data_IF_129736874790
#
_entry.id   IF_129736874790
#
_cell.length_a   1.000
_cell.length_b   1.000
_cell.length_c   1.000
_cell.angle_alpha   90.00
_cell.angle_beta   90.00
_cell.angle_gamma   90.00
#
_symmetry.space_group_name_H-M   'P 1'
#
loop_
_entity.id
_entity.type
_entity.pdbx_description
1 polymer ?
#
# COMPACT_ATOMS: atom_id res chain seq x y z
N UNK A 1 27.76 11.96 -12.76
CA UNK A 1 26.15 11.42 -12.49
C UNK A 1 26.18 10.12 -13.07
N UNK A 2 25.99 8.69 -12.37
CA UNK A 2 26.23 7.73 -12.94
C UNK A 2 24.55 7.43 -13.49
N UNK A 3 24.08 6.75 -14.45
CA UNK A 3 23.33 5.98 -15.15
C UNK A 3 22.62 5.39 -13.83
N UNK A 4 21.71 5.63 -13.11
CA UNK A 4 20.69 5.45 -12.04
C UNK A 4 19.79 4.65 -13.56
N UNK A 5 19.83 2.96 -13.88
CA UNK A 5 18.89 2.30 -14.23
C UNK A 5 17.75 2.30 -13.95
N UNK A 6 16.85 3.04 -14.95
CA UNK A 6 15.49 3.77 -15.02
C UNK A 6 14.44 2.51 -15.33
N UNK A 7 14.88 1.38 -14.51
CA UNK A 7 14.42 0.01 -14.88
C UNK A 7 13.12 -0.07 -13.77
N UNK A 8 12.01 -0.64 -14.31
CA UNK A 8 10.65 -0.44 -13.82
C UNK A 8 10.96 -1.21 -12.26
N UNK A 9 10.58 -0.83 -11.21
CA UNK A 9 10.70 -1.39 -9.57
C UNK A 9 9.30 -2.00 -9.53
N UNK A 10 9.97 -3.08 -9.39
CA UNK A 10 8.96 -4.42 -9.15
C UNK A 10 9.96 -5.19 -8.27
N UNK A 11 8.84 -5.96 -7.42
CA UNK A 11 8.94 -7.20 -6.25
C UNK A 11 8.25 -8.40 -6.66
N UNK A 12 9.15 -8.95 -6.47
CA UNK A 12 8.15 -10.75 -6.56
C UNK A 12 8.28 -11.37 -5.43
N UNK A 13 6.78 -11.39 -4.86
CA UNK A 13 6.75 -11.99 -3.48
C UNK A 13 6.36 -13.84 -3.85
N UNK A 14 6.58 -14.16 -2.36
CA UNK A 14 5.67 -15.87 -2.48
C UNK A 14 4.77 -15.20 -1.03
N UNK A 15 3.49 -15.28 -1.48
CA UNK A 15 2.60 -15.19 -0.94
C UNK A 15 1.71 -16.10 -0.19
N UNK A 16 1.34 -16.70 1.20
CA UNK A 16 0.52 -17.58 1.21
C UNK A 16 -0.54 -17.53 2.68
N UNK A 17 -1.59 -17.84 2.10
CA UNK A 17 -2.41 -17.67 3.33
C UNK A 17 -3.14 -18.82 3.63
N UNK A 18 -3.89 -19.03 5.01
CA UNK A 18 -4.18 -19.98 6.02
C UNK A 18 -6.28 -19.75 5.91
N UNK A 19 -6.35 -20.17 5.08
CA UNK A 19 -7.65 -20.19 4.72
C UNK A 19 -8.31 -21.86 4.92
N UNK A 20 -9.50 -22.02 6.02
CA UNK A 20 -9.75 -23.38 6.24
C UNK A 20 -9.09 -24.58 6.47
N UNK A 21 -7.52 -24.30 7.85
CA UNK A 21 -6.73 -25.10 7.50
C UNK A 21 -6.02 -25.32 6.86
N UNK A 22 -5.87 -25.05 5.42
CA UNK A 22 -5.34 -25.13 4.03
C UNK A 22 -4.38 -23.70 4.09
N UNK A 23 -3.29 -23.93 3.57
CA UNK A 23 -1.87 -23.11 2.92
C UNK A 23 -2.48 -22.92 1.70
N UNK A 24 -3.03 -21.55 0.96
CA UNK A 24 -2.99 -21.03 -0.63
C UNK A 24 -1.72 -20.30 -0.53
N UNK A 25 -1.10 -21.07 -1.80
CA UNK A 25 -0.33 -19.54 -1.77
C UNK A 25 0.32 -19.26 -3.56
N UNK A 26 0.43 -18.15 -3.65
CA UNK A 26 0.62 -17.23 -4.81
C UNK A 26 2.28 -16.73 -4.71
N UNK A 27 2.76 -16.88 -6.44
CA UNK A 27 4.05 -15.85 -6.68
C UNK A 27 3.23 -15.08 -7.56
N UNK A 28 3.50 -13.30 -6.83
CA UNK A 28 3.07 -12.21 -7.54
C UNK A 28 4.30 -11.61 -7.38
N UNK A 29 4.57 -10.49 -8.56
CA UNK A 29 4.94 -9.52 -8.77
C UNK A 29 4.40 -8.07 -8.48
N UNK A 30 4.68 -7.54 -7.83
CA UNK A 30 4.10 -6.19 -7.43
C UNK A 30 4.70 -4.88 -8.41
N UNK A 31 3.91 -3.35 -8.16
CA UNK A 31 4.39 -2.52 -8.78
C UNK A 31 5.10 -1.78 -7.11
N UNK A 32 6.38 -1.30 -7.21
CA UNK A 32 7.16 -0.69 -5.72
C UNK A 32 6.66 1.10 -6.02
N UNK A 33 6.66 1.47 -4.92
CA UNK A 33 6.68 3.22 -4.26
C UNK A 33 7.82 3.05 -3.68
N UNK A 34 8.15 4.29 -3.97
CA UNK A 34 9.40 4.89 -3.47
C UNK A 34 8.93 5.63 -2.09
N UNK A 35 7.54 5.98 -1.93
CA UNK A 35 6.97 7.34 -1.42
C UNK A 35 7.11 7.31 0.39
N UNK A 36 7.58 6.70 0.82
CA UNK A 36 7.37 6.01 2.52
C UNK A 36 8.73 4.80 2.53
N UNK A 37 9.70 4.39 1.57
CA UNK A 37 10.28 2.98 1.54
C UNK A 37 9.98 2.02 0.82
N UNK A 38 9.92 1.02 1.36
CA UNK A 38 9.80 -0.34 0.35
C UNK A 38 8.31 -0.80 0.37
N UNK A 39 7.35 -0.14 -0.05
CA UNK A 39 5.86 -0.45 -0.30
C UNK A 39 5.24 -0.74 -1.48
N UNK A 40 4.47 -2.13 -1.39
CA UNK A 40 4.13 -2.07 -2.60
C UNK A 40 3.00 -1.41 -3.00
N UNK A 41 2.36 -1.44 -4.34
CA UNK A 41 0.78 -0.13 -4.51
C UNK A 41 -0.46 -0.74 -4.17
N UNK A 42 -0.22 -2.38 -3.55
CA UNK A 42 -1.34 -2.85 -3.47
C UNK A 42 -1.53 -3.06 -1.77
N UNK A 43 -0.23 -3.08 -1.06
CA UNK A 43 0.04 -3.50 0.21
C UNK A 43 1.28 -2.77 1.28
N UNK A 44 1.15 -2.41 2.48
CA UNK A 44 1.93 -2.06 3.31
C UNK A 44 3.39 -2.63 3.54
N UNK A 45 3.88 -3.11 2.64
CA UNK A 45 5.33 -3.92 2.79
C UNK A 45 4.94 -5.41 2.84
N UNK A 46 6.00 -6.15 3.80
CA UNK A 46 5.67 -7.81 3.96
C UNK A 46 4.97 -7.45 5.08
N UNK A 47 3.55 -8.24 4.41
CA UNK A 47 2.87 -8.67 5.77
C UNK A 47 3.29 -9.89 6.08
N UNK A 48 2.82 -10.20 7.97
CA UNK A 48 2.77 -10.90 8.45
C UNK A 48 1.60 -11.01 9.38
N UNK A 49 0.34 -11.76 9.65
CA UNK A 49 -0.49 -11.40 10.12
C UNK A 49 -1.06 -12.64 11.02
N UNK A 50 -0.84 -13.02 12.92
CA UNK A 50 -1.53 -13.74 13.37
C UNK A 50 -2.95 -13.75 13.77
N UNK A 51 -3.64 -14.72 14.15
CA UNK A 51 -5.02 -14.56 14.55
C UNK A 51 -5.11 -14.31 16.10
N UNK A 52 -6.20 -14.62 16.77
CA UNK A 52 -6.52 -14.50 17.91
C UNK A 52 -5.73 -15.49 19.05
N UNK A 53 -5.63 -16.60 18.61
CA UNK A 53 -5.01 -17.97 18.72
C UNK A 53 -3.21 -18.06 18.47
N UNK A 54 -3.03 -16.58 18.04
CA UNK A 54 -1.19 -16.63 17.63
C UNK A 54 -0.75 -17.76 16.75
N UNK A 55 -1.74 -17.69 15.70
CA UNK A 55 -1.39 -18.72 14.68
C UNK A 55 -1.31 -17.80 13.36
N UNK A 56 -0.25 -18.47 12.78
CA UNK A 56 0.28 -17.30 11.70
C UNK A 56 -0.67 -17.77 10.65
N UNK A 57 -1.59 -16.92 10.24
CA UNK A 57 -2.30 -16.83 9.48
C UNK A 57 -2.38 -16.54 7.79
N UNK A 58 -1.55 -15.44 7.63
CA UNK A 58 -1.00 -14.89 6.06
C UNK A 58 0.47 -14.32 6.07
N UNK A 59 1.58 -14.64 5.39
CA UNK A 59 3.23 -14.46 5.08
C UNK A 59 2.89 -13.69 3.89
N UNK A 60 3.65 -12.66 3.79
CA UNK A 60 4.25 -12.47 2.32
C UNK A 60 6.02 -12.04 2.45
N UNK A 61 6.66 -12.83 1.88
CA UNK A 61 7.98 -12.71 1.65
C UNK A 61 8.57 -12.26 0.18
N UNK A 62 9.74 -11.48 0.52
CA UNK A 62 10.12 -10.74 -0.92
C UNK A 62 11.05 -12.48 -1.48
N UNK A 63 11.10 -12.41 -2.78
CA UNK A 63 11.93 -13.78 -3.42
C UNK A 63 12.37 -13.24 -4.11
N UNK A 64 12.23 -11.33 -5.14
CA UNK A 64 13.30 -11.36 -6.31
C UNK A 64 12.68 -9.95 -5.98
N UNK A 65 13.74 -8.84 -6.44
CA UNK A 65 13.55 -7.50 -6.92
C UNK A 65 13.87 -6.96 -8.25
N UNK A 66 13.29 -5.97 -8.97
CA UNK A 66 13.08 -5.48 -10.21
C UNK A 66 13.82 -6.61 -11.67
N UNK A 67 13.53 -7.49 -11.44
CA UNK A 67 13.56 -9.42 -12.60
C UNK A 67 12.58 -9.72 -13.17
N UNK A 68 10.90 -8.91 -12.66
CA UNK A 68 9.97 -9.59 -13.21
C UNK A 68 9.16 -8.86 -13.82
N UNK A 69 8.63 -9.18 -14.88
CA UNK A 69 7.16 -8.03 -15.17
C UNK A 69 6.40 -8.41 -14.20
N UNK A 70 4.92 -7.38 -13.74
CA UNK A 70 4.25 -7.26 -12.69
C UNK A 70 2.95 -8.49 -13.23
N UNK A 71 2.82 -9.19 -12.36
CA UNK A 71 1.90 -10.23 -12.39
C UNK A 71 0.40 -10.30 -11.51
N UNK A 72 0.81 -9.32 -10.53
CA UNK A 72 -0.33 -8.98 -9.22
C UNK A 72 -1.34 -7.95 -10.08
N UNK A 73 -2.60 -9.05 -9.99
CA UNK A 73 -3.65 -7.99 -10.92
C UNK A 73 -4.01 -7.13 -10.00
N UNK A 74 -4.36 -6.76 -8.65
CA UNK A 74 -4.15 -5.38 -7.98
C UNK A 74 -3.56 -4.30 -8.66
N UNK A 75 -2.47 -4.40 -8.34
CA UNK A 75 -0.98 -3.80 -8.97
C UNK A 75 -1.50 -2.97 -10.14
N UNK A 76 -1.95 -3.94 -11.56
CA UNK A 76 -2.71 -3.84 -12.79
C UNK A 76 -3.89 -2.80 -12.61
N UNK A 77 -4.84 -3.33 -11.78
CA UNK A 77 -6.08 -2.40 -11.64
C UNK A 77 -5.74 -1.10 -10.99
N UNK A 78 -5.04 -0.53 -10.11
CA UNK A 78 -4.53 0.19 -9.42
C UNK A 78 -3.38 1.42 -10.36
N UNK A 79 -2.53 0.32 -11.06
CA UNK A 79 -2.54 1.41 -12.44
C UNK A 79 -2.87 1.80 -13.75
N UNK A 80 -3.82 1.08 -13.79
CA UNK A 80 -5.26 1.65 -14.69
C UNK A 80 -5.53 2.69 -14.26
N UNK A 81 -6.18 3.06 -12.75
CA UNK A 81 -6.71 3.94 -12.17
C UNK A 81 -6.16 5.12 -12.11
N UNK A 82 -4.63 4.63 -11.60
CA UNK A 82 -3.70 6.03 -11.37
C UNK A 82 -3.61 6.89 -12.59
N UNK A 83 -3.45 6.23 -14.27
CA UNK A 83 -3.10 6.41 -15.18
C UNK A 83 -4.54 7.62 -15.33
N UNK A 84 -5.60 7.02 -14.99
CA UNK A 84 -6.49 8.44 -15.15
C UNK A 84 -6.26 9.91 -14.61
N UNK A 85 -5.25 9.71 -13.40
CA UNK A 85 -5.16 10.99 -13.37
C UNK A 85 -4.34 11.89 -13.56
N UNK A 86 -4.19 12.68 -13.80
CA UNK A 86 -3.39 14.15 -14.42
C UNK A 86 -3.01 14.90 -13.20
N UNK A 87 -1.98 15.70 -13.92
CA UNK A 87 -1.45 17.11 -12.71
C UNK A 87 -2.57 17.87 -12.03
N UNK A 88 -3.62 17.95 -12.92
CA UNK A 88 -4.30 19.28 -12.64
C UNK A 88 -5.23 18.69 -10.97
N UNK A 89 -5.51 17.21 -11.56
CA UNK A 89 -5.86 16.69 -10.14
C UNK A 89 -5.19 16.77 -8.13
N UNK A 90 -4.27 17.62 -8.78
CA UNK A 90 -2.89 17.20 -7.56
C UNK A 90 -2.92 18.62 -6.77
N UNK A 91 -3.38 19.48 -6.15
CA UNK A 91 -3.57 20.61 -5.54
C UNK A 91 -2.04 20.45 -4.66
N UNK A 92 -0.93 20.42 -5.53
CA UNK A 92 0.34 20.65 -5.27
C UNK A 92 0.97 21.79 -4.46
N UNK A 93 0.03 23.16 -4.67
CA UNK A 93 0.33 24.29 -4.35
C UNK A 93 -0.50 25.18 -3.56
N UNK A 94 -1.23 24.95 -2.83
CA UNK A 94 -2.22 24.91 -1.71
C UNK A 94 -1.50 25.08 0.04
N UNK A 95 -0.76 24.18 0.02
CA UNK A 95 -0.09 23.70 1.26
C UNK A 95 -0.94 22.92 1.96
N UNK A 96 -2.70 22.66 1.46
CA UNK A 96 -3.17 22.03 2.26
C UNK A 96 -2.85 21.01 2.49
N UNK A 97 -1.46 20.17 2.10
CA UNK A 97 -0.89 18.97 2.65
C UNK A 97 -0.37 19.00 3.63
N UNK A 98 0.12 20.51 4.03
CA UNK A 98 1.28 20.46 4.77
C UNK A 98 0.63 20.56 6.33
N UNK A 99 1.50 20.48 7.45
CA UNK A 99 1.15 20.24 8.62
C UNK A 99 1.44 21.65 8.64
N UNK A 100 0.20 21.99 9.70
CA UNK A 100 0.15 23.33 10.08
C UNK A 100 0.18 23.39 11.86
N UNK A 101 0.96 24.00 12.90
CA UNK A 101 0.67 24.22 13.75
C UNK A 101 -0.78 24.56 14.15
N UNK A 102 -1.66 24.34 14.76
CA UNK A 102 -2.96 24.38 15.07
C UNK A 102 -2.86 24.85 16.66
N UNK A 103 -1.57 25.21 17.14
CA UNK A 103 -1.69 24.96 19.13
C UNK A 103 -2.64 24.41 19.84
N UNK A 104 -3.17 23.38 19.30
CA UNK A 104 -3.64 22.13 20.17
C UNK A 104 -2.72 21.14 20.69
N UNK A 105 -3.31 21.19 21.98
CA UNK A 105 -2.74 20.10 23.07
C UNK A 105 -2.92 18.86 22.66
N UNK A 106 -4.05 18.60 22.30
CA UNK A 106 -5.00 16.94 22.07
C UNK A 106 -5.34 17.12 21.22
N UNK A 107 -5.70 15.93 20.75
CA UNK A 107 -6.18 15.54 19.05
C UNK A 107 -8.07 15.62 19.13
N UNK A 108 -8.66 16.65 18.61
CA UNK A 108 -9.70 17.22 18.39
C UNK A 108 -9.91 16.04 17.72
N UNK A 109 -11.31 14.84 18.23
CA UNK A 109 -12.13 13.70 17.23
C UNK A 109 -13.42 14.29 17.26
N UNK A 110 -14.02 13.90 16.08
CA UNK A 110 -15.38 14.17 15.74
C UNK A 110 -16.01 13.71 16.04
N UNK A 111 -16.43 13.86 17.30
CA UNK A 111 -18.33 13.18 17.96
C UNK A 111 -18.94 14.02 16.45
N UNK A 112 -19.54 12.64 15.57
CA UNK A 112 -20.96 13.03 14.94
C UNK A 112 -22.15 12.65 15.85
N UNK A 113 -22.68 13.68 16.35
CA UNK A 113 -24.05 13.82 17.64
C UNK A 113 -24.66 13.97 16.38
N UNK A 114 -25.57 12.49 15.90
CA UNK A 114 -26.94 12.64 14.83
C UNK A 114 -27.91 12.95 15.94
N UNK A 115 -28.17 14.26 16.40
CA UNK A 115 -29.63 14.18 16.76
C UNK A 115 -30.49 14.36 16.48
N UNK A 116 -30.94 13.54 16.11
CA UNK A 116 -32.68 13.76 15.18
C UNK A 116 -34.10 14.47 16.27
N UNK A 117 -34.05 15.20 15.66
CA UNK A 117 -35.70 16.30 15.92
C UNK A 117 -36.35 14.99 15.91
N UNK A 118 -37.05 15.18 17.06
CA UNK A 118 -38.68 15.08 16.89
C UNK A 118 -39.25 15.87 17.29
#
# INVERSE_FOLDING_TARGET
>A
MTNRETGMRTITTREQLLINGRVHERIATHIVTGAHGYETLCTNGYNVRYNKAQQLVESCEKIAEGKLPVTCPVCFAIWQDVHRFTHVDFDTQSGKSDFIDTCHSEIITGNVSVTGKK
#
